data_IF_386215375999
#
_entry.id   IF_386215375999
#
_cell.length_a   1.000
_cell.length_b   1.000
_cell.length_c   1.000
_cell.angle_alpha   90.00
_cell.angle_beta   90.00
_cell.angle_gamma   90.00
#
_symmetry.space_group_name_H-M   'P 1'
#
loop_
_entity.id
_entity.type
_entity.pdbx_description
1 polymer ?
#
# COMPACT_ATOMS: atom_id res chain seq x y z
N UNK A 1 20.01 -18.94 18.40
CA UNK A 1 18.59 -18.02 18.93
C UNK A 1 19.07 -16.83 19.79
N UNK A 2 17.50 -16.14 18.58
CA UNK A 2 17.46 -15.11 18.56
C UNK A 2 15.99 -14.32 19.08
N UNK A 3 15.97 -13.30 20.32
CA UNK A 3 13.97 -12.84 20.52
C UNK A 3 13.40 -11.76 19.18
N UNK A 4 12.55 -12.09 18.47
CA UNK A 4 11.88 -11.67 17.64
C UNK A 4 10.48 -11.42 18.01
N UNK A 5 10.50 -10.39 17.70
CA UNK A 5 8.71 -9.76 18.06
C UNK A 5 7.97 -9.69 16.40
N UNK A 6 6.97 -10.55 16.28
CA UNK A 6 6.06 -10.90 15.25
C UNK A 6 4.77 -9.70 15.20
N UNK A 7 4.56 -9.17 14.38
CA UNK A 7 3.73 -8.49 14.04
C UNK A 7 1.86 -9.16 13.36
N UNK A 8 1.43 -9.14 14.94
CA UNK A 8 0.19 -10.33 14.28
C UNK A 8 -1.03 -9.40 13.90
N UNK A 9 -1.67 -9.67 12.48
CA UNK A 9 -2.67 -8.99 12.33
C UNK A 9 -4.30 -10.20 12.66
N UNK A 10 -4.23 -10.83 12.90
CA UNK A 10 -5.08 -12.04 12.69
C UNK A 10 -5.89 -12.74 11.49
N UNK A 11 -4.33 -12.22 10.48
CA UNK A 11 -4.39 -13.45 9.20
C UNK A 11 -3.31 -14.33 9.23
N UNK A 12 -3.26 -15.23 7.99
CA UNK A 12 -3.35 -16.59 8.15
C UNK A 12 -1.79 -16.56 7.98
N UNK A 13 -0.94 -15.21 7.02
CA UNK A 13 0.15 -14.61 6.80
C UNK A 13 0.90 -14.53 7.81
N UNK A 14 0.85 -13.74 8.74
CA UNK A 14 1.13 -13.15 10.06
C UNK A 14 1.85 -14.56 11.26
N UNK A 15 0.44 -15.73 10.64
CA UNK A 15 0.28 -16.40 11.65
C UNK A 15 1.43 -17.52 11.64
N UNK A 16 2.29 -17.59 10.34
CA UNK A 16 2.34 -18.65 9.57
C UNK A 16 3.81 -17.56 9.71
N UNK A 17 3.97 -16.56 9.78
CA UNK A 17 5.52 -16.00 9.95
C UNK A 17 5.84 -16.59 11.42
N UNK A 18 5.00 -16.30 11.91
CA UNK A 18 5.24 -16.78 13.67
C UNK A 18 5.90 -18.47 13.48
N UNK A 19 4.74 -19.07 13.48
CA UNK A 19 5.15 -20.18 13.23
C UNK A 19 6.69 -20.98 12.70
N UNK A 20 7.30 -20.17 11.75
CA UNK A 20 8.02 -20.47 10.75
C UNK A 20 9.68 -20.12 11.78
N UNK A 21 9.11 -18.87 12.38
CA UNK A 21 10.57 -18.88 13.43
C UNK A 21 10.53 -19.27 14.62
N UNK A 22 8.99 -20.13 15.37
CA UNK A 22 9.34 -20.73 16.27
C UNK A 22 9.95 -21.62 15.92
N UNK A 23 9.49 -22.72 14.91
CA UNK A 23 10.17 -23.99 14.60
C UNK A 23 11.15 -23.72 13.74
N UNK A 24 12.00 -22.57 13.76
CA UNK A 24 13.40 -22.33 13.56
C UNK A 24 14.04 -21.91 14.83
N UNK A 25 13.67 -21.70 16.14
CA UNK A 25 14.30 -22.13 17.36
C UNK A 25 14.23 -20.70 17.75
N UNK A 26 13.86 -20.02 17.41
CA UNK A 26 14.31 -18.46 17.58
C UNK A 26 13.08 -18.57 19.51
N UNK A 27 13.15 -17.76 19.83
CA UNK A 27 12.42 -16.68 21.25
C UNK A 27 11.67 -15.87 20.34
N UNK A 28 9.90 -16.21 19.91
CA UNK A 28 8.95 -15.53 19.36
C UNK A 28 8.14 -14.81 20.40
N UNK A 29 7.97 -13.82 20.18
CA UNK A 29 6.52 -12.59 20.58
C UNK A 29 5.95 -12.46 19.93
N UNK A 30 4.82 -12.86 19.79
CA UNK A 30 3.17 -12.45 19.09
C UNK A 30 2.71 -10.77 19.28
N UNK A 31 2.88 -9.78 18.97
CA UNK A 31 2.08 -8.61 19.17
C UNK A 31 1.01 -8.23 18.09
N UNK A 32 -0.32 -8.01 18.72
CA UNK A 32 -1.55 -7.44 17.66
C UNK A 32 -0.89 -5.93 18.09
N UNK A 33 -1.12 -5.05 16.66
CA UNK A 33 -1.26 -3.87 16.86
C UNK A 33 -2.64 -3.61 16.51
N UNK A 34 -3.46 -2.63 17.55
CA UNK A 34 -4.29 -1.96 17.59
C UNK A 34 -4.04 -0.35 16.81
N UNK A 35 -4.50 -0.32 15.32
CA UNK A 35 -4.39 1.22 14.80
C UNK A 35 -5.33 1.69 14.68
N UNK A 36 -6.49 1.48 15.35
CA UNK A 36 -8.18 2.05 14.62
C UNK A 36 -8.49 1.68 15.68
N UNK A 37 -9.74 2.51 16.56
CA UNK A 37 -10.50 2.43 17.61
C UNK A 37 -12.52 2.71 16.99
N UNK A 38 -12.01 2.97 16.37
CA UNK A 38 -13.46 3.18 15.79
C UNK A 38 -14.66 1.95 15.09
N UNK A 39 -15.77 1.90 15.66
CA UNK A 39 -16.61 0.37 14.87
C UNK A 39 -16.93 0.70 13.82
N UNK A 40 -16.99 -0.71 13.11
CA UNK A 40 -17.98 0.02 11.54
C UNK A 40 -19.45 0.39 11.61
N UNK A 41 -19.67 0.81 11.30
CA UNK A 41 -21.71 1.06 10.49
C UNK A 41 -22.43 0.00 11.24
N UNK A 42 -21.98 -1.22 11.43
CA UNK A 42 -22.97 -2.16 12.35
C UNK A 42 -22.49 -2.39 14.06
N UNK A 43 -21.49 -1.56 14.06
CA UNK A 43 -21.09 -1.39 15.61
C UNK A 43 -20.18 -2.62 16.43
N UNK A 44 -19.59 -3.32 15.02
CA UNK A 44 -18.80 -4.69 15.39
C UNK A 44 -17.31 -3.31 15.34
N UNK A 45 -16.39 -4.09 15.90
CA UNK A 45 -15.02 -4.05 16.06
C UNK A 45 -14.36 -5.09 15.63
N UNK A 46 -14.07 -4.77 14.46
CA UNK A 46 -13.27 -5.86 13.86
C UNK A 46 -11.95 -6.45 14.26
N UNK A 47 -11.38 -5.47 14.98
CA UNK A 47 -10.36 -5.24 15.77
C UNK A 47 -10.22 -6.56 17.14
N UNK A 48 -11.16 -6.89 17.62
CA UNK A 48 -12.09 -7.51 18.12
C UNK A 48 -11.77 -9.39 17.73
N UNK A 49 -12.47 -9.50 17.02
CA UNK A 49 -12.46 -10.69 16.40
C UNK A 49 -11.14 -11.16 15.84
N UNK A 50 -10.17 -10.17 15.31
CA UNK A 50 -8.63 -10.24 15.21
C UNK A 50 -7.78 -10.29 16.09
N UNK A 51 -7.88 -9.90 17.29
CA UNK A 51 -7.47 -10.08 18.36
C UNK A 51 -7.82 -11.56 19.02
N UNK A 52 -8.97 -12.02 18.70
CA UNK A 52 -9.14 -13.64 19.65
C UNK A 52 -8.04 -14.02 18.63
N UNK A 53 -8.45 -14.36 16.86
CA UNK A 53 -7.87 -14.91 15.92
C UNK A 53 -5.98 -15.21 16.63
N UNK A 54 -5.40 -14.01 16.48
CA UNK A 54 -4.10 -13.74 17.15
C UNK A 54 -4.09 -14.44 18.37
N UNK A 55 -4.63 -14.38 19.75
CA UNK A 55 -4.78 -15.19 20.67
C UNK A 55 -4.65 -16.95 20.30
N UNK A 56 -5.62 -17.23 19.63
CA UNK A 56 -6.10 -18.27 19.24
C UNK A 56 -5.06 -19.29 18.50
N UNK A 57 -4.16 -18.70 17.70
CA UNK A 57 -2.92 -19.16 17.00
C UNK A 57 -1.24 -18.74 18.13
N UNK A 58 -1.28 -17.82 18.56
CA UNK A 58 -0.53 -17.45 19.94
C UNK A 58 -0.40 -19.10 20.58
N UNK A 59 -1.24 -19.75 21.18
CA UNK A 59 -1.91 -20.53 21.82
C UNK A 59 -1.70 -21.95 21.17
N UNK A 60 -2.02 -21.64 20.09
CA UNK A 60 -1.57 -23.13 19.66
C UNK A 60 -0.28 -23.04 19.29
N UNK A 61 0.88 -22.27 18.94
CA UNK A 61 2.22 -22.10 18.51
C UNK A 61 2.48 -22.38 19.91
N UNK A 62 2.33 -21.89 21.36
CA UNK A 62 3.27 -22.21 22.18
C UNK A 62 3.70 -20.68 22.61
N UNK A 63 3.79 -19.06 22.24
CA UNK A 63 4.23 -18.74 22.18
C UNK A 63 3.74 -17.36 23.04
N UNK A 64 4.90 -16.10 23.60
CA UNK A 64 4.13 -15.52 24.01
C UNK A 64 3.12 -14.10 23.47
N UNK A 65 2.38 -13.42 23.58
CA UNK A 65 1.81 -12.33 22.85
C UNK A 65 1.16 -11.45 23.40
N UNK A 66 1.19 -10.28 23.13
CA UNK A 66 0.91 -8.80 23.75
C UNK A 66 -0.51 -7.64 22.63
N UNK A 67 -1.10 -6.80 22.93
CA UNK A 67 -1.78 -6.21 22.19
C UNK A 67 -1.23 -4.54 22.54
N UNK A 68 -0.69 -3.78 21.38
CA UNK A 68 -0.12 -2.43 21.65
C UNK A 68 -1.10 -1.58 20.84
N UNK A 69 -1.66 -0.01 22.02
CA UNK A 69 -2.20 0.47 20.54
C UNK A 69 -1.42 1.52 20.29
N UNK A 70 -1.51 1.68 18.56
CA UNK A 70 -1.14 2.50 18.29
C UNK A 70 -2.28 3.21 17.27
N UNK A 71 -3.25 3.90 17.57
CA UNK A 71 -4.35 4.53 17.12
C UNK A 71 -4.07 5.95 16.80
N UNK A 72 -3.54 6.05 17.89
CA UNK A 72 -2.69 8.07 17.87
C UNK A 72 -1.48 8.29 17.11
N UNK A 73 -0.70 7.66 16.74
CA UNK A 73 0.25 7.82 15.82
C UNK A 73 -0.03 7.13 14.28
N UNK A 74 -0.98 6.27 14.39
CA UNK A 74 -1.90 6.05 12.98
C UNK A 74 -2.36 7.23 12.41
N UNK A 75 -3.40 7.42 13.58
CA UNK A 75 -4.02 8.95 13.30
C UNK A 75 -3.37 9.97 12.79
N UNK A 76 -1.95 10.37 13.17
CA UNK A 76 -1.46 11.82 13.74
C UNK A 76 -0.56 11.32 12.26
N UNK A 77 0.18 10.31 11.95
CA UNK A 77 0.97 9.96 10.86
C UNK A 77 0.57 9.38 9.38
N UNK A 78 -0.59 8.51 9.60
CA UNK A 78 -0.87 8.39 8.41
C UNK A 78 -2.03 9.06 8.00
N UNK A 79 -3.05 8.57 8.93
CA UNK A 79 -4.66 9.34 8.50
C UNK A 79 -5.15 10.49 8.26
N UNK A 80 -4.25 11.48 8.82
CA UNK A 80 -4.04 12.86 8.50
C UNK A 80 -3.49 13.71 7.31
N UNK A 81 -2.47 12.93 7.13
CA UNK A 81 -1.60 12.62 6.02
C UNK A 81 -3.05 12.42 4.75
N UNK A 82 -3.29 11.45 4.40
CA UNK A 82 -4.84 10.72 3.89
C UNK A 82 -5.73 11.94 3.61
N UNK A 83 -6.05 12.27 4.59
CA UNK A 83 -7.29 13.31 4.47
C UNK A 83 -7.15 14.64 3.94
N UNK A 84 -5.43 15.02 4.06
CA UNK A 84 -5.09 16.43 3.21
C UNK A 84 -4.50 16.09 1.64
N UNK A 85 -4.34 14.89 1.75
CA UNK A 85 -3.75 14.28 0.02
C UNK A 85 -5.95 14.47 -0.63
N UNK A 86 -6.72 13.78 0.06
CA UNK A 86 -7.73 13.64 -0.69
C UNK A 86 -8.68 15.20 -0.39
N UNK A 87 -8.51 16.39 -0.10
CA UNK A 87 -8.46 17.68 -0.02
C UNK A 87 -7.89 18.21 -0.91
N UNK A 88 -6.36 18.06 -1.15
CA UNK A 88 -5.65 18.54 -2.52
C UNK A 88 -6.04 17.28 -3.70
N UNK A 89 -7.27 16.74 -3.99
CA UNK A 89 -7.42 15.99 -4.92
C UNK A 89 -6.65 14.82 -5.39
N UNK A 90 -5.80 14.64 -4.49
CA UNK A 90 -5.00 13.38 -4.79
C UNK A 90 -5.38 12.00 -4.38
N UNK A 91 -4.83 11.27 -4.83
CA UNK A 91 -5.31 9.96 -4.20
C UNK A 91 -4.47 9.42 -3.61
N UNK A 92 -3.79 9.47 -2.32
CA UNK A 92 -2.90 8.71 -1.28
C UNK A 92 -2.71 7.25 -1.64
N UNK A 93 -1.72 6.59 -1.38
CA UNK A 93 -1.42 4.94 -0.73
C UNK A 93 -1.35 5.13 0.88
N UNK A 94 -2.04 4.62 1.64
CA UNK A 94 -1.91 4.86 3.37
C UNK A 94 -1.52 3.31 3.61
N UNK A 95 -1.44 2.45 2.97
CA UNK A 95 -0.79 1.26 3.15
C UNK A 95 0.54 1.73 3.37
N UNK A 96 1.33 2.54 2.33
CA UNK A 96 3.15 2.64 1.76
C UNK A 96 3.40 2.98 3.56
N UNK A 97 2.46 4.33 3.88
CA UNK A 97 2.73 4.90 5.07
C UNK A 97 2.55 3.80 6.83
N UNK A 98 1.24 3.53 6.65
CA UNK A 98 1.03 2.35 7.54
C UNK A 98 2.51 1.84 7.65
N UNK A 99 2.82 0.87 6.45
CA UNK A 99 4.30 0.47 6.88
C UNK A 99 5.65 0.99 7.02
N UNK A 100 5.36 2.13 6.22
CA UNK A 100 6.94 3.21 7.08
C UNK A 100 6.63 3.44 8.48
N UNK A 101 5.43 4.36 8.56
CA UNK A 101 5.29 5.14 10.12
C UNK A 101 4.92 4.44 11.39
N UNK A 102 4.18 3.07 11.08
CA UNK A 102 3.43 2.02 12.04
C UNK A 102 4.32 0.96 12.10
N UNK A 103 4.49 0.41 11.34
CA UNK A 103 4.70 -1.43 11.28
C UNK A 103 6.43 -1.19 11.42
N UNK A 104 7.17 -0.26 10.56
CA UNK A 104 8.70 -0.51 10.90
C UNK A 104 8.95 0.71 11.45
N UNK A 105 8.16 1.30 12.17
CA UNK A 105 8.26 2.70 13.28
C UNK A 105 8.35 2.21 14.60
N UNK A 106 7.17 2.59 14.62
CA UNK A 106 6.40 2.65 16.26
C UNK A 106 6.60 1.42 16.01
N UNK A 107 6.37 0.32 15.79
CA UNK A 107 6.38 -0.94 16.60
C UNK A 107 7.88 -1.77 16.20
N UNK A 108 8.51 -1.44 15.84
CA UNK A 108 9.91 -1.63 15.35
C UNK A 108 10.68 -1.14 16.95
N UNK A 109 10.27 0.55 17.33
CA UNK A 109 10.64 1.03 18.68
C UNK A 109 9.83 0.17 19.55
N UNK A 110 8.86 -0.30 19.41
CA UNK A 110 8.37 -1.10 20.84
C UNK A 110 9.01 -1.84 20.99
N UNK A 111 9.12 -3.20 19.64
CA UNK A 111 9.77 -4.34 20.14
C UNK A 111 11.08 -3.95 20.30
N UNK A 112 12.02 -3.32 20.03
CA UNK A 112 12.77 -3.06 20.86
C UNK A 112 13.18 -3.08 22.27
N UNK A 113 12.17 -2.06 22.74
CA UNK A 113 11.98 -1.70 23.93
C UNK A 113 11.62 -3.14 24.17
N UNK A 114 10.63 -4.68 24.10
CA UNK A 114 10.99 -5.64 24.44
C UNK A 114 12.48 -6.48 24.90
N UNK A 115 13.36 -6.11 24.16
CA UNK A 115 14.51 -6.45 23.70
C UNK A 115 14.56 -7.26 22.59
N UNK A 116 13.49 -6.92 21.68
CA UNK A 116 13.70 -7.71 20.41
C UNK A 116 15.08 -7.14 19.74
N UNK A 117 15.91 -8.57 18.91
CA UNK A 117 16.75 -7.87 17.86
C UNK A 117 16.15 -7.45 16.71
N UNK A 118 15.21 -8.48 16.20
CA UNK A 118 14.34 -8.50 14.90
C UNK A 118 13.46 -8.02 15.34
N UNK A 119 12.22 -7.33 14.11
CA UNK A 119 10.44 -7.68 13.96
C UNK A 119 10.88 -8.68 12.83
N UNK A 120 9.31 -9.20 12.61
CA UNK A 120 8.69 -9.74 11.67
C UNK A 120 7.49 -9.56 11.31
N UNK A 121 7.13 -9.76 10.12
CA UNK A 121 5.96 -9.27 9.45
C UNK A 121 5.43 -10.53 8.25
N UNK A 122 4.28 -10.81 8.27
CA UNK A 122 3.30 -11.46 7.36
C UNK A 122 3.51 -11.14 5.84
N UNK A 123 4.39 -10.16 5.41
CA UNK A 123 4.77 -9.70 4.08
C UNK A 123 5.24 -10.27 3.35
N UNK A 124 4.90 -10.82 1.99
CA UNK A 124 4.84 -11.53 0.64
C UNK A 124 6.27 -10.52 0.05
N UNK A 125 7.54 -10.32 0.47
CA UNK A 125 8.70 -9.95 0.18
C UNK A 125 9.91 -10.44 0.91
N UNK A 126 10.95 -10.00 0.24
CA UNK A 126 12.46 -10.65 0.33
C UNK A 126 13.48 -10.09 1.11
N UNK A 127 14.55 -10.39 2.32
CA UNK A 127 15.69 -9.37 2.10
C UNK A 127 16.93 -9.83 1.61
N UNK A 128 17.15 -9.26 0.89
CA UNK A 128 19.07 -9.62 0.56
C UNK A 128 19.57 -8.94 1.36
N UNK A 129 21.35 -10.05 0.96
CA UNK A 129 22.39 -8.52 1.51
C UNK A 129 23.60 -8.39 0.56
N UNK A 130 24.18 -7.28 0.13
CA UNK A 130 25.21 -6.94 -0.35
C UNK A 130 25.87 -6.18 -0.04
N UNK A 131 26.98 -6.44 0.18
CA UNK A 131 28.26 -5.27 0.61
C UNK A 131 28.11 -4.89 2.10
N UNK A 132 27.26 -5.73 2.93
CA UNK A 132 26.74 -5.65 4.39
C UNK A 132 25.47 -4.17 4.56
N UNK A 133 24.97 -4.54 2.90
CA UNK A 133 23.76 -3.30 2.67
C UNK A 133 22.60 -4.02 2.83
N UNK A 134 21.16 -4.40 3.25
CA UNK A 134 20.30 -4.51 3.45
C UNK A 134 19.38 -4.38 2.01
N UNK A 135 18.93 -5.68 0.92
CA UNK A 135 17.85 -4.95 0.00
C UNK A 135 16.79 -5.34 -0.13
N UNK A 136 15.47 -4.58 -0.39
CA UNK A 136 14.12 -5.33 -0.44
C UNK A 136 14.10 -6.13 -2.03
N UNK A 137 14.04 -7.42 -1.69
CA UNK A 137 13.26 -8.45 -3.27
C UNK A 137 11.88 -8.68 -2.78
N UNK A 138 11.69 -9.22 -4.32
CA UNK A 138 10.52 -9.18 -4.91
C UNK A 138 9.56 -10.73 -3.68
N UNK A 139 8.93 -10.88 -3.06
CA UNK A 139 8.18 -12.21 -2.76
C UNK A 139 8.51 -13.10 -4.55
N UNK A 140 8.23 -14.15 -3.79
CA UNK A 140 8.56 -15.40 -4.81
C UNK A 140 7.15 -16.04 -5.33
N UNK A 141 6.23 -15.34 -5.00
CA UNK A 141 4.76 -15.37 -5.34
C UNK A 141 4.37 -13.96 -5.71
N UNK A 142 4.91 -13.79 -7.29
CA UNK A 142 4.45 -12.55 -7.99
C UNK A 142 2.71 -12.41 -7.87
N UNK A 143 2.05 -12.67 -7.19
CA UNK A 143 0.38 -12.35 -7.50
C UNK A 143 0.10 -12.04 -6.34
N UNK A 144 1.48 -12.00 -4.95
CA UNK A 144 1.32 -11.65 -3.63
C UNK A 144 2.81 -10.95 -3.30
N UNK A 145 3.36 -10.38 -4.58
CA UNK A 145 4.15 -9.70 -4.13
C UNK A 145 4.29 -8.31 -3.04
N UNK A 146 4.54 -7.87 -2.17
CA UNK A 146 4.25 -6.69 -1.31
C UNK A 146 5.10 -5.76 -1.44
N UNK A 147 6.43 -5.93 -2.00
CA UNK A 147 7.90 -5.15 -2.05
C UNK A 147 7.25 -3.38 -2.88
N UNK A 148 6.28 -3.96 -3.24
CA UNK A 148 5.34 -2.38 -3.56
C UNK A 148 5.18 -1.35 -2.71
N UNK A 149 4.78 -1.84 -1.48
CA UNK A 149 3.97 -1.47 0.02
C UNK A 149 5.57 -1.15 0.73
N UNK A 150 6.27 -1.72 0.53
CA UNK A 150 7.33 -1.13 1.68
C UNK A 150 9.09 -0.27 0.42
N UNK A 151 8.22 0.00 -0.27
CA UNK A 151 9.69 1.03 -1.08
C UNK A 151 10.08 2.38 -0.13
N UNK A 152 9.63 2.48 0.88
CA UNK A 152 9.70 3.46 2.11
C UNK A 152 10.79 2.86 3.13
N UNK A 153 10.83 1.46 3.22
CA UNK A 153 11.81 1.58 3.96
C UNK A 153 13.13 1.58 3.57
N UNK A 154 13.69 2.29 4.93
CA UNK A 154 15.59 2.80 5.22
C UNK A 154 15.89 1.65 5.26
N UNK A 155 17.28 1.31 5.49
CA UNK A 155 18.45 0.77 5.90
C UNK A 155 18.31 -0.01 7.29
N UNK A 156 17.79 1.23 8.63
CA UNK A 156 17.51 1.27 9.95
C UNK A 156 16.22 -0.07 10.28
N UNK A 157 15.03 0.19 9.54
CA UNK A 157 14.08 -0.60 9.51
C UNK A 157 14.48 -1.92 8.86
N UNK A 158 14.85 -2.15 7.44
CA UNK A 158 15.03 -3.41 6.89
C UNK A 158 16.06 -4.53 7.05
N UNK A 159 17.32 -3.33 8.39
CA UNK A 159 18.32 -3.99 8.28
C UNK A 159 17.74 -4.98 9.57
N UNK A 160 16.80 -4.89 10.48
CA UNK A 160 15.91 -5.39 11.01
C UNK A 160 14.67 -6.31 10.96
N UNK A 161 14.70 -6.15 9.93
CA UNK A 161 13.31 -7.10 9.61
C UNK A 161 13.38 -8.13 8.99
N UNK A 162 12.02 -8.96 9.23
CA UNK A 162 12.40 -10.66 8.96
C UNK A 162 10.60 -10.58 8.14
N UNK A 163 10.55 -10.94 6.99
CA UNK A 163 9.86 -12.08 6.15
C UNK A 163 9.68 -13.23 5.98
N UNK A 164 9.20 -14.13 6.84
CA UNK A 164 9.64 -15.58 6.82
C UNK A 164 8.59 -16.20 5.71
N UNK A 165 7.57 -15.21 5.01
CA UNK A 165 6.79 -15.88 4.28
C UNK A 165 6.99 -15.38 3.02
N UNK A 166 7.90 -14.48 2.60
CA UNK A 166 8.80 -14.44 1.04
C UNK A 166 9.32 -15.41 0.54
N UNK A 167 9.67 -16.11 0.61
CA UNK A 167 10.31 -17.60 -0.13
C UNK A 167 8.90 -18.65 -0.23
N UNK A 168 7.64 -17.97 0.01
CA UNK A 168 6.41 -19.24 -0.39
C UNK A 168 5.55 -18.69 -0.92
N UNK A 169 4.85 -19.75 -2.21
CA UNK A 169 3.56 -19.20 -2.63
C UNK A 169 2.20 -19.08 -1.46
N UNK A 170 1.33 -18.30 -1.71
CA UNK A 170 0.24 -18.50 -0.98
C UNK A 170 -0.59 -19.53 -0.31
N UNK A 171 -0.25 -20.67 -1.75
CA UNK A 171 -0.84 -21.98 -1.45
C UNK A 171 -0.34 -22.44 -0.53
N UNK A 172 1.41 -22.30 -0.89
CA UNK A 172 2.12 -23.05 1.11
C UNK A 172 1.93 -22.52 1.80
N UNK A 173 1.46 -21.07 2.39
CA UNK A 173 1.14 -20.36 3.31
C UNK A 173 0.00 -21.09 4.09
N UNK A 174 -1.27 -21.07 2.98
CA UNK A 174 -2.36 -22.05 3.75
C UNK A 174 -1.93 -23.41 4.26
N UNK A 175 -1.53 -24.12 2.79
CA UNK A 175 -1.18 -25.33 3.22
C UNK A 175 -0.04 -25.65 4.92
N UNK A 176 0.83 -24.80 5.37
CA UNK A 176 1.32 -25.15 6.33
C UNK A 176 0.33 -24.73 7.65
N UNK A 177 -0.42 -23.70 7.60
CA UNK A 177 -1.64 -23.41 8.73
C UNK A 177 -2.52 -24.82 8.62
N UNK A 178 -2.79 -25.42 7.57
CA UNK A 178 -3.47 -26.47 7.85
C UNK A 178 -3.05 -27.19 8.54
N UNK A 179 -1.80 -27.92 8.06
CA UNK A 179 -0.73 -29.05 8.85
C UNK A 179 -0.34 -28.57 9.73
N UNK A 180 -0.18 -27.39 10.76
CA UNK A 180 -0.09 -26.64 11.99
C UNK A 180 -1.50 -26.73 12.71
N UNK A 181 -2.71 -26.65 12.66
CA UNK A 181 -3.89 -26.64 12.94
C UNK A 181 -4.07 -25.46 13.33
N UNK A 182 -3.52 -24.65 12.69
CA UNK A 182 -3.84 -22.89 12.60
C UNK A 182 -5.51 -22.43 12.93
N UNK A 183 -6.22 -21.64 13.43
CA UNK A 183 -7.38 -21.33 13.41
C UNK A 183 -7.69 -20.40 12.19
N UNK A 184 -6.30 -19.76 12.13
CA UNK A 184 -6.47 -18.72 10.56
C UNK A 184 -6.36 -19.45 9.29
N UNK A 185 -6.38 -20.71 9.17
CA UNK A 185 -5.65 -21.34 7.72
C UNK A 185 -6.90 -21.11 6.91
N UNK A 186 -7.93 -21.29 7.13
CA UNK A 186 -9.35 -21.04 6.35
C UNK A 186 -9.86 -19.89 5.70
N UNK A 187 -9.00 -18.43 6.78
CA UNK A 187 -9.28 -17.58 6.75
C UNK A 187 -9.58 -16.29 5.50
N UNK A 188 -10.24 -15.82 4.83
CA UNK A 188 -9.89 -14.75 3.85
C UNK A 188 -9.17 -13.32 4.02
N UNK A 189 -8.24 -13.50 3.18
CA UNK A 189 -7.34 -12.38 2.97
C UNK A 189 -8.20 -10.83 3.44
N UNK A 190 -7.41 -9.81 4.33
CA UNK A 190 -8.03 -9.03 4.57
C UNK A 190 -8.12 -8.17 3.04
N UNK A 191 -9.12 -7.56 2.28
CA UNK A 191 -9.16 -6.81 1.48
C UNK A 191 -9.80 -5.18 1.98
N UNK A 192 -8.90 -4.03 1.46
CA UNK A 192 -9.28 -3.08 1.92
C UNK A 192 -8.39 -1.99 2.65
N UNK A 193 -8.45 -1.22 3.18
CA UNK A 193 -7.15 -0.25 3.27
C UNK A 193 -6.99 -0.93 5.14
N UNK A 194 -5.55 -0.96 5.30
CA UNK A 194 -5.02 -1.66 6.30
C UNK A 194 -5.52 -0.89 7.82
N UNK A 195 -6.35 -1.67 8.47
CA UNK A 195 -6.29 -1.35 10.04
C UNK A 195 -7.99 -0.96 9.66
N UNK A 196 -8.41 -0.11 8.30
CA UNK A 196 -9.70 0.37 8.48
C UNK A 196 -10.79 -0.32 8.29
N UNK A 197 -10.09 -1.34 7.74
CA UNK A 197 -11.29 -2.28 7.29
C UNK A 197 -12.48 -2.41 5.82
N UNK A 198 -13.02 -3.33 5.40
CA UNK A 198 -13.82 -3.23 4.08
C UNK A 198 -15.26 -2.21 4.99
N UNK A 199 -15.23 -1.20 4.34
CA UNK A 199 -16.62 -0.19 4.21
C UNK A 199 -16.44 0.32 3.58
N UNK A 200 -17.56 0.87 3.10
CA UNK A 200 -17.81 2.39 1.70
C UNK A 200 -16.82 2.88 2.05
N UNK A 201 -15.72 3.17 1.28
CA UNK A 201 -15.32 3.93 1.11
C UNK A 201 -15.73 5.62 1.47
N UNK A 202 -16.71 5.68 0.14
CA UNK A 202 -17.64 7.21 0.07
C UNK A 202 -18.03 7.36 1.23
N UNK A 203 -19.06 6.60 1.83
CA UNK A 203 -19.46 7.05 2.88
C UNK A 203 -18.52 7.17 3.97
N UNK A 204 -17.38 6.62 4.68
CA UNK A 204 -16.24 6.57 5.14
C UNK A 204 -15.83 8.06 4.93
N UNK A 205 -14.96 8.36 3.69
CA UNK A 205 -14.59 9.87 4.06
C UNK A 205 -15.14 10.92 3.90
N UNK A 206 -16.64 10.66 3.40
CA UNK A 206 -17.79 11.76 3.96
C UNK A 206 -17.77 12.04 5.72
N UNK A 207 -17.66 11.52 6.60
CA UNK A 207 -17.66 11.40 7.98
C UNK A 207 -16.83 12.55 8.29
N UNK A 208 -15.48 12.87 6.90
CA UNK A 208 -14.31 13.33 7.84
C UNK A 208 -14.16 14.90 6.65
N UNK A 209 -15.04 14.25 5.63
CA UNK A 209 -14.36 15.45 4.37
C UNK A 209 -16.49 15.68 3.83
N UNK A 210 -16.27 17.32 3.78
CA UNK A 210 -17.69 17.20 3.45
C UNK A 210 -18.03 17.19 1.80
N UNK A 211 -18.92 17.17 1.53
CA UNK A 211 -19.25 16.91 0.37
C UNK A 211 -19.49 18.18 -0.58
N UNK A 212 -18.75 18.10 -1.63
CA UNK A 212 -19.45 19.93 -2.70
C UNK A 212 -19.32 19.03 -4.12
N UNK A 213 -20.63 19.05 -4.59
CA UNK A 213 -21.40 18.65 -5.75
C UNK A 213 -21.04 19.34 -6.66
N UNK A 214 -19.98 19.20 -8.08
CA UNK A 214 -20.31 19.85 -9.41
C UNK A 214 -20.41 18.84 -10.40
N UNK A 215 -19.80 19.63 -11.51
CA UNK A 215 -20.19 18.92 -12.71
C UNK A 215 -19.61 17.71 -13.42
N UNK A 216 -20.00 17.20 -13.89
CA UNK A 216 -19.12 15.74 -14.86
C UNK A 216 -19.47 16.49 -16.19
N UNK A 217 -17.96 17.09 -17.00
CA UNK A 217 -18.01 17.19 -17.93
C UNK A 217 -17.25 16.34 -19.31
N UNK A 218 -18.04 15.95 -20.32
CA UNK A 218 -16.97 14.73 -21.38
C UNK A 218 -15.97 15.86 -22.19
N UNK A 219 -14.94 15.77 -21.71
CA UNK A 219 -13.25 15.90 -22.38
C UNK A 219 -13.48 16.44 -23.89
N UNK A 220 -13.51 17.32 -23.88
CA UNK A 220 -13.07 17.57 -25.56
C UNK A 220 -14.48 18.55 -26.33
N UNK A 221 -15.37 18.12 -25.35
CA UNK A 221 -16.90 18.60 -25.75
C UNK A 221 -17.31 19.18 -24.87
N UNK A 222 -16.72 19.39 -23.56
CA UNK A 222 -17.05 20.24 -22.22
C UNK A 222 -18.94 20.34 -22.19
N UNK A 223 -19.35 18.85 -22.60
CA UNK A 223 -20.99 19.01 -21.86
C UNK A 223 -20.98 18.13 -21.19
N UNK A 224 -22.14 19.05 -20.20
CA UNK A 224 -22.13 18.00 -19.04
C UNK A 224 -23.03 16.67 -19.08
N UNK A 225 -22.92 15.77 -18.89
CA UNK A 225 -22.92 14.56 -18.84
C UNK A 225 -23.43 14.10 -16.95
N UNK A 226 -23.44 14.59 -16.46
CA UNK A 226 -23.99 14.03 -15.25
C UNK A 226 -23.34 15.19 -13.73
N UNK A 227 -23.78 14.76 -12.68
CA UNK A 227 -23.05 15.45 -11.08
C UNK A 227 -22.39 14.62 -10.52
N UNK A 228 -21.10 14.67 -9.70
CA UNK A 228 -20.51 14.42 -9.16
C UNK A 228 -20.98 14.84 -7.69
N UNK A 229 -20.45 14.01 -6.62
CA UNK A 229 -20.82 14.38 -4.96
C UNK A 229 -20.13 15.36 -4.27
N UNK A 230 -18.43 15.19 -5.20
CA UNK A 230 -17.20 15.68 -4.41
C UNK A 230 -16.11 15.11 -4.97
N UNK A 231 -14.98 16.08 -5.41
CA UNK A 231 -14.26 15.62 -6.64
C UNK A 231 -13.07 14.59 -5.98
N UNK A 232 -12.87 14.59 -4.29
CA UNK A 232 -12.08 13.37 -3.28
C UNK A 232 -12.63 12.52 -3.80
N UNK A 233 -14.11 11.85 -3.81
CA UNK A 233 -14.40 10.46 -3.98
C UNK A 233 -14.24 9.64 -5.33
N UNK A 234 -13.77 10.69 -6.23
CA UNK A 234 -12.97 9.95 -7.59
C UNK A 234 -11.18 9.74 -7.98
N UNK A 235 -10.89 8.79 -8.79
CA UNK A 235 -10.05 8.72 -8.83
C UNK A 235 -9.40 8.59 -10.56
N UNK A 236 -8.48 8.91 -11.38
CA UNK A 236 -8.04 8.60 -12.02
C UNK A 236 -8.60 7.26 -13.08
N UNK A 237 -8.67 6.92 -14.22
CA UNK A 237 -9.57 6.10 -14.57
C UNK A 237 -10.37 4.97 -13.58
N UNK A 238 -11.53 5.70 -12.79
CA UNK A 238 -12.65 5.57 -12.47
C UNK A 238 -13.47 4.73 -12.92
N UNK A 239 -14.59 3.79 -13.28
CA UNK A 239 -15.63 3.83 -14.02
C UNK A 239 -16.60 3.49 -13.28
N UNK A 240 -16.77 3.06 -12.10
CA UNK A 240 -17.61 2.35 -11.44
C UNK A 240 -18.39 3.96 -10.55
N UNK A 241 -19.44 4.01 -10.14
CA UNK A 241 -20.11 4.96 -8.82
C UNK A 241 -19.93 6.26 -9.99
N UNK A 242 -20.04 6.49 -10.96
CA UNK A 242 -20.48 7.88 -11.54
C UNK A 242 -21.44 8.08 -12.06
N UNK A 243 -22.91 7.24 -11.81
CA UNK A 243 -24.24 7.64 -11.90
C UNK A 243 -24.85 7.83 -12.84
N UNK A 244 -23.29 7.95 -14.82
CA UNK A 244 -23.59 8.64 -16.00
C UNK A 244 -24.63 7.40 -16.65
N UNK A 245 -25.50 7.32 -16.94
CA UNK A 245 -26.65 6.56 -17.72
C UNK A 245 -26.68 7.22 -19.06
N UNK A 246 -26.47 6.02 -19.49
CA UNK A 246 -26.95 5.67 -21.18
C UNK A 246 -26.53 6.84 -22.12
N UNK A 247 -26.40 7.92 -22.13
CA UNK A 247 -25.53 9.17 -23.09
C UNK A 247 -24.01 8.52 -23.75
N UNK A 248 -24.08 9.35 -24.87
CA UNK A 248 -23.33 9.15 -25.22
C UNK A 248 -23.48 7.62 -26.77
N UNK A 249 -21.87 6.84 -26.95
CA UNK A 249 -22.34 5.70 -27.76
C UNK A 249 -21.70 5.06 -27.58
N UNK A 250 -22.79 4.18 -26.01
CA UNK A 250 -22.70 3.32 -25.44
C UNK A 250 -21.36 2.97 -24.83
N UNK A 251 -20.33 3.38 -24.85
CA UNK A 251 -19.22 2.78 -24.35
C UNK A 251 -19.10 3.48 -22.61
N UNK A 252 -17.89 2.93 -22.00
CA UNK A 252 -18.44 3.00 -20.60
C UNK A 252 -17.36 4.41 -20.19
N UNK A 253 -17.82 5.03 -19.12
CA UNK A 253 -17.07 6.39 -18.40
C UNK A 253 -16.05 6.20 -18.00
N UNK A 254 -15.02 7.16 -18.43
CA UNK A 254 -13.82 7.00 -17.18
C UNK A 254 -13.19 8.23 -16.46
N UNK A 255 -13.05 8.42 -15.44
CA UNK A 255 -12.32 9.84 -14.87
C UNK A 255 -10.90 9.58 -15.79
N UNK A 256 -11.19 11.16 -16.12
CA UNK A 256 -9.82 11.66 -16.60
C UNK A 256 -8.98 12.51 -16.42
N UNK A 257 -9.79 13.63 -15.55
CA UNK A 257 -8.55 14.50 -14.82
C UNK A 257 -10.10 15.22 -13.99
N UNK A 258 -9.32 16.29 -12.81
CA UNK A 258 -9.91 16.68 -11.95
C UNK A 258 -9.62 17.99 -11.69
N UNK A 259 -10.82 19.09 -11.98
CA UNK A 259 -9.85 20.46 -11.71
C UNK A 259 -10.93 21.02 -10.86
N UNK A 260 -9.84 21.31 -10.05
CA UNK A 260 -10.18 21.84 -8.31
C UNK A 260 -10.59 22.93 -8.36
N UNK A 261 -10.27 24.39 -9.08
CA UNK A 261 -10.76 25.26 -8.37
C UNK A 261 -12.16 25.92 -9.21
N UNK A 262 -12.39 24.56 -10.38
CA UNK A 262 -13.70 24.87 -10.88
C UNK A 262 -15.01 24.27 -10.28
N UNK A 263 -14.48 22.96 -9.35
CA UNK A 263 -15.07 21.99 -9.04
C UNK A 263 -15.83 21.17 -9.97
N UNK A 264 -14.81 20.88 -11.30
CA UNK A 264 -15.42 19.73 -12.33
C UNK A 264 -14.38 18.71 -12.43
N UNK A 265 -15.13 17.66 -12.72
CA UNK A 265 -14.84 16.06 -13.22
C UNK A 265 -15.31 15.74 -14.45
N UNK A 266 -13.65 15.92 -14.93
CA UNK A 266 -13.24 15.59 -16.34
C UNK A 266 -13.32 14.05 -16.61
N UNK A 267 -14.77 13.84 -17.50
CA UNK A 267 -15.13 12.25 -18.24
C UNK A 267 -14.68 11.99 -19.60
N UNK A 268 -14.08 11.07 -19.69
CA UNK A 268 -14.46 10.25 -20.95
C UNK A 268 -15.13 8.68 -21.55
N UNK A 269 -15.48 8.87 -22.85
CA UNK A 269 -16.13 7.43 -23.34
C UNK A 269 -15.07 6.30 -24.04
N UNK A 270 -14.88 4.74 -23.31
CA UNK A 270 -13.71 4.14 -23.79
C UNK A 270 -12.94 4.34 -22.70
N UNK A 271 -12.53 2.70 -22.60
CA UNK A 271 -10.96 2.48 -22.12
C UNK A 271 -9.65 3.48 -22.68
N UNK A 272 -9.64 3.21 -23.90
CA UNK A 272 -8.84 3.65 -25.09
C UNK A 272 -8.67 5.11 -25.27
N UNK A 273 -9.30 5.69 -24.37
CA UNK A 273 -9.66 7.11 -24.95
C UNK A 273 -8.10 7.94 -24.23
N UNK A 274 -7.54 8.41 -25.41
CA UNK A 274 -6.09 8.82 -25.19
C UNK A 274 -6.02 9.72 -24.09
N UNK A 275 -7.05 10.74 -23.34
CA UNK A 275 -7.22 11.03 -22.08
C UNK A 275 -6.50 10.38 -20.70
N UNK A 276 -6.48 8.91 -20.81
CA UNK A 276 -6.43 8.05 -20.25
C UNK A 276 -5.06 7.65 -19.60
N UNK A 277 -4.04 8.13 -20.72
CA UNK A 277 -3.15 7.84 -20.98
C UNK A 277 -1.85 8.88 -20.81
N UNK A 278 -0.95 8.78 -20.42
CA UNK A 278 0.42 9.58 -20.25
C UNK A 278 1.65 8.80 -20.63
N UNK A 279 2.71 9.58 -21.02
CA UNK A 279 3.80 8.86 -20.91
C UNK A 279 4.97 9.51 -20.01
N UNK A 280 4.89 10.31 -19.42
CA UNK A 280 5.64 11.59 -18.48
C UNK A 280 5.12 11.62 -17.30
N UNK A 281 5.89 11.35 -15.97
CA UNK A 281 5.39 11.62 -14.76
C UNK A 281 6.42 12.38 -14.05
N UNK A 282 5.87 13.65 -13.20
CA UNK A 282 6.60 14.07 -12.35
C UNK A 282 6.20 13.51 -10.91
N UNK A 283 7.17 12.54 -9.93
CA UNK A 283 7.43 12.03 -8.92
C UNK A 283 8.05 13.02 -8.12
N UNK A 284 7.72 13.49 -6.79
CA UNK A 284 8.38 14.01 -5.52
C UNK A 284 8.54 12.85 -4.09
N UNK A 285 9.26 13.86 -3.72
CA UNK A 285 9.88 13.16 -2.27
C UNK A 285 10.38 11.46 -2.43
N UNK A 286 11.11 11.22 -3.16
CA UNK A 286 11.81 9.96 -3.66
C UNK A 286 12.55 9.41 -2.09
N UNK A 287 12.46 8.12 -2.46
CA UNK A 287 13.41 7.23 -1.22
C UNK A 287 14.14 5.97 -1.74
N UNK A 288 15.08 6.04 -1.19
CA UNK A 288 15.98 4.80 -1.96
C UNK A 288 16.26 4.21 -0.91
N UNK A 289 16.08 2.31 -1.60
CA UNK A 289 16.31 1.12 -0.38
C UNK A 289 17.20 1.37 0.39
N UNK A 290 18.99 1.87 -1.05
CA UNK A 290 20.30 1.60 -0.12
C UNK A 290 20.37 3.16 0.51
N UNK A 291 19.67 3.53 0.49
CA UNK A 291 20.05 5.12 1.12
C UNK A 291 20.43 6.48 0.20
N UNK A 292 21.20 6.01 -0.92
CA UNK A 292 21.70 6.67 -1.88
C UNK A 292 20.49 6.40 -2.67
N UNK A 293 20.43 7.53 -3.83
CA UNK A 293 20.42 7.31 -5.12
C UNK A 293 20.71 6.46 -6.37
N UNK A 294 20.74 5.09 -6.65
CA UNK A 294 21.17 4.65 -7.97
C UNK A 294 21.69 5.41 -9.32
N UNK A 295 21.65 6.71 -9.50
CA UNK A 295 21.91 7.57 -10.43
C UNK A 295 23.29 8.42 -9.76
N UNK A 296 23.55 9.49 -10.63
CA UNK A 296 23.51 10.56 -9.94
C UNK A 296 22.79 11.72 -10.96
N UNK A 297 22.56 12.76 -10.23
CA UNK A 297 22.40 14.03 -10.92
C UNK A 297 22.29 14.48 -12.10
N UNK A 298 20.89 14.13 -13.16
CA UNK A 298 21.24 14.64 -13.94
C UNK A 298 20.96 13.50 -14.90
N UNK A 299 21.64 11.96 -14.30
CA UNK A 299 21.84 11.22 -15.23
C UNK A 299 20.24 10.17 -15.33
N UNK A 300 20.27 9.17 -16.44
CA UNK A 300 19.05 8.43 -16.51
C UNK A 300 18.98 7.45 -15.90
N UNK A 301 18.73 6.77 -14.83
CA UNK A 301 18.47 5.13 -14.54
C UNK A 301 17.03 4.70 -15.66
N UNK A 302 17.55 3.65 -16.23
CA UNK A 302 16.63 2.70 -17.07
C UNK A 302 16.47 1.32 -16.07
N UNK A 303 15.32 1.42 -15.50
CA UNK A 303 14.49 0.06 -14.76
C UNK A 303 13.26 -0.43 -15.23
N UNK A 304 12.58 -0.43 -14.52
CA UNK A 304 11.18 -1.35 -14.63
C UNK A 304 10.04 -0.32 -13.19
N UNK A 305 9.09 -0.16 -13.96
CA UNK A 305 8.41 0.67 -12.27
C UNK A 305 7.06 0.58 -12.38
N UNK A 306 6.27 0.11 -11.82
CA UNK A 306 4.91 -0.03 -11.14
C UNK A 306 4.39 1.27 -10.92
N UNK A 307 3.16 1.55 -10.89
CA UNK A 307 2.74 2.90 -10.54
C UNK A 307 1.33 2.77 -9.94
N UNK A 308 1.17 1.01 -9.87
CA UNK A 308 -0.09 0.31 -8.83
C UNK A 308 0.31 -0.95 -8.66
N UNK A 309 0.25 -1.20 -7.51
CA UNK A 309 0.37 -2.46 -6.87
C UNK A 309 0.24 -3.62 -7.69
N UNK A 310 -0.75 -3.76 -8.24
CA UNK A 310 -0.86 -5.24 -9.69
C UNK A 310 -0.83 -4.73 -10.62
N UNK A 311 -0.07 -3.99 -11.32
CA UNK A 311 0.37 -3.62 -12.53
C UNK A 311 1.78 -4.67 -12.70
N UNK A 312 1.89 -4.90 -14.07
CA UNK A 312 2.96 -5.17 -14.56
C UNK A 312 3.97 -4.03 -14.68
N UNK A 313 5.29 -4.77 -14.67
CA UNK A 313 6.64 -4.46 -14.52
C UNK A 313 6.55 -3.57 -16.44
N UNK A 314 6.31 -2.02 -16.05
CA UNK A 314 7.11 -1.20 -16.94
C UNK A 314 8.07 -0.17 -17.22
N UNK A 315 8.59 -0.89 -18.29
CA UNK A 315 9.67 -0.84 -19.01
C UNK A 315 9.87 1.32 -18.45
N UNK A 316 11.06 2.20 -18.14
CA UNK A 316 11.01 3.81 -17.51
C UNK A 316 12.40 3.95 -17.97
N UNK A 317 11.97 4.99 -18.13
CA UNK A 317 13.83 5.91 -17.47
C UNK A 317 13.82 6.92 -16.56
N UNK A 318 14.20 6.91 -15.48
CA UNK A 318 14.34 7.91 -14.38
C UNK A 318 15.43 8.95 -14.53
N UNK A 319 15.06 9.96 -14.25
CA UNK A 319 15.84 11.63 -14.27
C UNK A 319 15.74 12.07 -12.96
N UNK A 320 16.89 12.42 -11.93
CA UNK A 320 16.89 13.07 -11.00
C UNK A 320 17.01 14.20 -11.45
N UNK A 321 16.25 14.95 -10.62
CA UNK A 321 16.45 16.87 -10.31
C UNK A 321 16.03 17.35 -9.13
N UNK A 322 17.06 17.65 -8.15
CA UNK A 322 17.41 17.98 -6.86
C UNK A 322 16.30 16.50 -6.47
N UNK A 323 15.25 16.89 -5.56
CA UNK A 323 14.54 16.69 -4.69
C UNK A 323 13.28 15.91 -5.60
N UNK A 324 12.87 15.84 -7.39
CA UNK A 324 12.15 15.59 -7.60
C UNK A 324 12.74 14.58 -8.97
N UNK A 325 11.51 13.74 -9.11
CA UNK A 325 12.30 12.71 -10.29
C UNK A 325 11.06 12.63 -11.55
N UNK A 326 11.71 13.06 -12.85
CA UNK A 326 10.81 12.99 -13.91
C UNK A 326 11.20 11.39 -14.40
N UNK A 327 10.19 10.70 -14.65
CA UNK A 327 9.80 9.24 -14.87
C UNK A 327 9.41 9.28 -15.93
N UNK A 328 10.15 8.91 -17.41
CA UNK A 328 9.33 8.38 -18.92
C UNK A 328 9.03 6.76 -18.70
N UNK A 329 7.68 6.57 -19.18
CA UNK A 329 7.38 5.54 -19.34
C UNK A 329 7.74 4.92 -21.11
N UNK A 330 8.07 3.75 -21.22
CA UNK A 330 8.39 3.50 -23.03
C UNK A 330 7.12 3.33 -23.69
N UNK A 331 6.12 3.22 -22.88
CA UNK A 331 4.80 2.93 -23.40
C UNK A 331 3.62 3.85 -22.53
N UNK A 332 2.84 4.76 -23.16
CA UNK A 332 1.62 5.51 -22.23
C UNK A 332 1.08 4.62 -21.28
N UNK A 333 1.28 5.08 -19.61
CA UNK A 333 0.29 4.41 -18.33
C UNK A 333 -0.67 4.72 -18.82
N UNK A 334 -2.07 3.81 -18.41
CA UNK A 334 -3.37 3.87 -17.97
C UNK A 334 -3.55 4.90 -16.75
N UNK A 335 -3.99 6.03 -16.88
CA UNK A 335 -4.30 6.45 -15.41
C UNK A 335 -3.29 6.89 -14.38
N UNK A 336 -2.41 7.18 -14.63
CA UNK A 336 -1.26 7.41 -13.57
C UNK A 336 -1.88 8.74 -12.43
N UNK A 337 -2.25 8.58 -11.49
CA UNK A 337 -3.01 9.25 -10.72
C UNK A 337 -1.74 9.80 -9.62
N UNK A 338 -1.98 10.93 -9.37
CA UNK A 338 -1.39 12.33 -7.92
C UNK A 338 -1.08 11.94 -6.88
N UNK A 339 -0.40 11.70 -6.00
CA UNK A 339 -0.68 10.94 -4.81
C UNK A 339 -0.28 9.32 -4.63
N UNK A 340 -0.83 8.55 -5.82
CA UNK A 340 -0.32 7.36 -5.60
C UNK A 340 1.65 7.01 -5.76
N UNK A 341 2.01 5.78 -5.56
CA UNK A 341 3.90 5.71 -5.88
C UNK A 341 3.66 5.11 -6.66
N UNK A 342 4.69 5.76 -7.29
CA UNK A 342 5.93 4.97 -8.46
C UNK A 342 6.67 4.63 -7.76
N UNK A 343 7.29 2.79 -7.64
CA UNK A 343 7.69 2.28 -7.42
C UNK A 343 9.07 1.43 -8.57
N UNK A 344 10.26 1.56 -8.06
CA UNK A 344 11.32 1.56 -9.31
C UNK A 344 12.24 -0.39 -8.74
N UNK A 345 12.10 -1.21 -9.93
CA UNK A 345 12.89 -2.16 -9.46
C UNK A 345 13.89 -2.52 -10.72
N UNK A 346 15.07 -3.39 -10.50
CA UNK A 346 15.87 -4.23 -11.66
C UNK A 346 15.90 -5.49 -11.14
N UNK A 347 14.99 -6.06 -12.20
CA UNK A 347 15.16 -7.44 -11.56
C UNK A 347 14.57 -7.92 -10.66
N UNK A 348 14.48 -8.47 -9.75
CA UNK A 348 13.97 -9.27 -8.38
C UNK A 348 14.25 -7.42 -7.39
N UNK A 349 14.88 -6.80 -7.31
CA UNK A 349 15.53 -5.76 -6.50
C UNK A 349 14.24 -4.63 -6.36
N UNK A 350 13.84 -4.42 -5.44
CA UNK A 350 13.22 -3.09 -5.18
C UNK A 350 14.23 -1.53 -4.98
N UNK A 351 14.40 -1.18 -5.70
CA UNK A 351 15.52 -0.06 -5.95
C UNK A 351 14.90 1.08 -4.57
N UNK A 352 13.43 1.45 -4.86
CA UNK A 352 12.82 2.64 -3.74
C UNK A 352 11.67 2.87 -4.85
N UNK A 353 11.57 4.47 -4.82
CA UNK A 353 10.13 4.92 -5.52
C UNK A 353 10.04 6.35 -4.65
N UNK A 354 8.92 6.55 -5.53
CA UNK A 354 8.62 8.15 -5.37
C UNK A 354 7.15 8.42 -5.28
N UNK A 355 6.48 9.79 -4.96
CA UNK A 355 5.31 9.72 -4.89
C UNK A 355 4.82 10.66 -6.33
N UNK A 356 3.75 10.00 -7.08
CA UNK A 356 3.57 10.53 -8.60
C UNK A 356 2.78 12.39 -7.79
N UNK A 357 3.41 13.57 -8.33
CA UNK A 357 2.91 14.72 -8.45
C UNK A 357 1.72 15.13 -9.66
N UNK A 358 1.99 15.07 -10.62
CA UNK A 358 1.68 15.28 -11.82
C UNK A 358 2.21 14.00 -13.04
N UNK A 359 1.00 13.59 -13.85
CA UNK A 359 1.65 12.95 -15.24
C UNK A 359 0.95 13.84 -16.34
N UNK A 360 1.70 13.47 -17.59
CA UNK A 360 1.18 13.97 -19.08
C UNK A 360 1.80 13.25 -20.05
#
# INVERSE_FOLDING_TARGET
MARIVVGMSGGVDSSVAALCLHRAGHEVIGVFMNNWEETDDTGACTAQDDWADVRAVCDTIGIAYYAVNFAREYRDRVFSYFLDEYRAGRTPNPDVLCNREIKFKAFLDFALKLGAERIATGHFARIGREDGTARLLRGVDAGKDQSYFLYMLGQPALSRALFPVGDMTKAQVREMARQAGLPTAAKRDSTGICFIGERDFKAFLQTYLPARPGEMREIGTGRVVGRHDGLMYYTLGQRRGLGIGGSGDGRSWFVVDKHLADNLLWVAQGEDHPALYTQDALAIAPTWIAGEPPMAEGEALRCTAKYRYRQTDQAVAVRRTGDTLTVRAQTPQRAVTPGQSVVFYQGEVCLGGAVVDRAW
#
